data_IF_474343420744
#
_entry.id   IF_474343420744
#
_cell.length_a   1.000
_cell.length_b   1.000
_cell.length_c   1.000
_cell.angle_alpha   90.00
_cell.angle_beta   90.00
_cell.angle_gamma   90.00
#
_symmetry.space_group_name_H-M   'P 1'
#
loop_
_entity.id
_entity.type
_entity.pdbx_description
1 polymer ?
#
# COMPACT_ATOMS: atom_id res chain seq x y z
N UNK A 1 -25.17 -14.73 -5.99
CA UNK A 1 -25.78 -14.40 -4.66
C UNK A 1 -27.17 -15.17 -4.51
N UNK A 2 -28.37 -14.48 -5.27
CA UNK A 2 -29.47 -14.32 -4.97
C UNK A 2 -29.93 -16.15 -5.20
N UNK A 3 -29.22 -16.99 -6.02
CA UNK A 3 -29.27 -18.48 -6.54
C UNK A 3 -28.58 -19.17 -4.79
N UNK A 4 -28.09 -18.53 -4.21
CA UNK A 4 -27.20 -18.88 -2.98
C UNK A 4 -28.23 -18.60 -2.03
N UNK A 5 -28.59 -17.43 -2.07
CA UNK A 5 -29.86 -17.49 -0.95
C UNK A 5 -31.16 -18.58 -0.94
N UNK A 6 -31.23 -18.35 -1.78
CA UNK A 6 -32.56 -19.16 -2.62
C UNK A 6 -31.95 -20.65 -2.07
N UNK A 7 -31.12 -21.53 -2.50
CA UNK A 7 -30.56 -22.70 -2.50
C UNK A 7 -30.27 -23.18 -0.86
N UNK A 8 -29.68 -22.18 0.19
CA UNK A 8 -30.04 -22.62 1.74
C UNK A 8 -30.82 -21.71 2.57
N UNK A 9 -32.03 -22.10 1.87
CA UNK A 9 -33.37 -20.42 2.19
C UNK A 9 -32.95 -20.13 3.38
N UNK A 10 -32.61 -19.11 3.03
CA UNK A 10 -31.86 -18.00 4.27
C UNK A 10 -32.33 -16.42 3.89
N UNK A 11 -33.17 -16.53 2.41
CA UNK A 11 -33.80 -15.25 2.92
C UNK A 11 -34.42 -14.32 3.35
N UNK A 12 -35.35 -14.56 3.77
CA UNK A 12 -36.31 -13.97 5.47
C UNK A 12 -35.02 -13.79 6.72
N UNK A 13 -33.90 -14.62 7.16
CA UNK A 13 -33.19 -14.90 7.75
C UNK A 13 -31.98 -13.32 7.51
N UNK A 14 -31.76 -13.04 6.82
CA UNK A 14 -30.18 -11.73 6.38
C UNK A 14 -31.05 -10.83 6.95
N UNK A 15 -30.41 -10.04 8.15
CA UNK A 15 -31.04 -8.95 8.39
C UNK A 15 -30.03 -7.90 7.72
N UNK A 16 -28.71 -8.28 6.98
CA UNK A 16 -27.78 -7.36 7.07
C UNK A 16 -26.60 -7.27 6.17
N UNK A 17 -26.18 -6.81 5.06
CA UNK A 17 -25.07 -6.66 4.25
C UNK A 17 -24.06 -6.12 4.60
N UNK A 18 -22.83 -6.72 4.65
CA UNK A 18 -21.53 -5.39 4.65
C UNK A 18 -21.00 -5.94 2.89
N UNK A 19 -20.39 -5.04 2.62
CA UNK A 19 -19.91 -4.75 1.28
C UNK A 19 -19.24 -3.90 1.18
N UNK A 20 -18.19 -4.36 0.07
CA UNK A 20 -16.76 -3.24 -0.70
C UNK A 20 -17.41 -2.00 -0.93
N UNK A 21 -16.74 -0.76 -0.99
CA UNK A 21 -17.46 0.47 -1.64
C UNK A 21 -18.28 0.74 -2.94
N UNK A 22 -18.00 -0.80 -4.11
CA UNK A 22 -18.17 -0.94 -5.00
C UNK A 22 -19.60 -0.56 -5.83
N UNK A 23 -19.46 0.10 -6.92
CA UNK A 23 -21.14 0.36 -7.27
C UNK A 23 -21.92 -1.05 -7.63
N UNK A 24 -21.39 -1.99 -7.93
CA UNK A 24 -22.01 -3.17 -8.44
C UNK A 24 -22.24 -4.19 -6.93
N UNK A 25 -21.32 -3.73 -6.30
CA UNK A 25 -21.77 -4.71 -4.64
C UNK A 25 -22.88 -3.85 -3.96
N UNK A 26 -22.76 -2.77 -4.32
CA UNK A 26 -23.69 -2.12 -3.16
C UNK A 26 -25.39 -2.16 -4.40
N UNK A 27 -25.61 -2.08 -5.87
CA UNK A 27 -27.04 -2.62 -6.11
C UNK A 27 -27.20 -3.98 -6.05
N UNK A 28 -26.39 -4.80 -6.22
CA UNK A 28 -26.46 -6.28 -5.53
C UNK A 28 -27.26 -6.03 -4.14
N UNK A 29 -25.99 -5.64 -3.31
CA UNK A 29 -26.68 -5.87 -1.04
C UNK A 29 -28.00 -5.17 -1.69
N UNK A 30 -28.42 -4.05 -1.58
CA UNK A 30 -29.44 -3.65 -1.97
C UNK A 30 -30.72 -4.12 -2.75
N UNK A 31 -30.90 -5.03 -3.27
CA UNK A 31 -31.58 -6.45 -3.80
C UNK A 31 -31.98 -7.64 -2.61
N UNK A 32 -30.88 -7.48 -1.90
CA UNK A 32 -30.80 -8.85 -0.49
C UNK A 32 -31.33 -8.14 0.59
N UNK A 33 -31.06 -6.89 0.66
CA UNK A 33 -31.43 -6.50 2.02
C UNK A 33 -31.39 -5.23 2.29
N UNK A 34 -32.20 -4.64 3.19
CA UNK A 34 -32.35 -3.39 3.10
C UNK A 34 -31.15 -2.73 4.26
N UNK A 35 -30.69 -3.50 5.04
CA UNK A 35 -29.94 -2.52 6.11
C UNK A 35 -28.19 -3.04 5.35
N UNK A 36 -27.80 -2.14 4.97
CA UNK A 36 -26.40 -1.86 4.40
C UNK A 36 -25.17 -1.95 5.08
N UNK A 37 -23.97 -2.31 5.12
CA UNK A 37 -23.22 -1.48 5.54
C UNK A 37 -21.75 -1.59 4.75
N UNK A 38 -20.90 -0.34 4.67
CA UNK A 38 -19.59 -0.50 4.02
C UNK A 38 -18.71 -0.77 4.99
N UNK A 39 -17.78 -1.88 4.17
CA UNK A 39 -16.87 -2.69 4.87
C UNK A 39 -15.80 -2.10 5.35
N UNK A 40 -15.62 -1.80 6.68
CA UNK A 40 -14.67 -1.34 7.67
C UNK A 40 -13.34 -1.17 7.12
N UNK A 41 -12.54 -3.04 6.59
CA UNK A 41 -11.32 -2.95 6.60
C UNK A 41 -10.80 -2.35 4.89
N UNK A 42 -12.29 -2.14 4.24
CA UNK A 42 -12.31 -1.44 2.81
C UNK A 42 -12.01 -0.27 3.06
N UNK A 43 -12.53 0.09 3.86
CA UNK A 43 -12.92 2.12 4.36
C UNK A 43 -11.29 2.29 4.82
N UNK A 44 -11.01 1.45 5.75
CA UNK A 44 -9.21 2.17 6.10
C UNK A 44 -8.71 2.04 5.05
N UNK A 45 -8.23 0.75 4.27
CA UNK A 45 -7.60 0.91 2.65
C UNK A 45 -7.53 1.92 1.89
N UNK A 46 -8.65 2.60 1.45
CA UNK A 46 -8.91 3.59 1.12
C UNK A 46 -8.37 4.87 1.48
N UNK A 47 -8.58 4.96 2.97
CA UNK A 47 -8.21 5.92 3.46
C UNK A 47 -6.34 5.65 3.90
N UNK A 48 -6.06 4.55 3.59
CA UNK A 48 -4.22 5.05 3.63
C UNK A 48 -4.01 4.71 2.34
N UNK A 49 -4.58 4.62 1.09
CA UNK A 49 -3.97 4.77 -0.19
C UNK A 49 -4.17 6.42 -0.50
N UNK A 50 -5.60 6.50 0.05
CA UNK A 50 -5.37 8.46 -0.07
C UNK A 50 -4.23 9.32 0.35
N UNK A 51 -4.28 8.75 1.66
CA UNK A 51 -2.90 9.30 2.48
C UNK A 51 -1.83 9.21 1.48
N UNK A 52 -1.29 7.73 1.07
CA UNK A 52 0.12 7.57 0.40
C UNK A 52 0.40 8.40 -1.05
N UNK A 53 -1.17 8.53 -1.40
CA UNK A 53 -0.98 9.41 -2.94
C UNK A 53 -0.97 10.63 -2.40
N UNK A 54 -1.29 10.86 -1.24
CA UNK A 54 -1.05 12.82 -1.09
C UNK A 54 0.02 12.78 -0.32
N UNK A 55 1.16 11.94 -0.26
CA UNK A 55 2.40 11.62 0.26
C UNK A 55 3.66 12.56 -0.37
N UNK A 56 3.88 13.48 -0.74
CA UNK A 56 4.69 14.22 -1.42
C UNK A 56 6.00 13.09 -1.43
N UNK A 57 6.40 12.71 -2.70
CA UNK A 57 7.55 12.19 -3.05
C UNK A 57 7.73 10.58 -3.02
N UNK A 58 6.97 10.21 -2.14
CA UNK A 58 6.77 8.62 -1.99
C UNK A 58 6.33 7.83 -3.12
N UNK A 59 5.76 8.37 -4.17
CA UNK A 59 4.93 7.93 -5.50
C UNK A 59 6.73 7.42 -6.33
N UNK A 60 7.76 8.54 -6.20
CA UNK A 60 8.64 8.14 -7.08
C UNK A 60 9.84 7.53 -6.16
N UNK A 61 9.53 7.04 -4.30
CA UNK A 61 10.82 6.27 -3.70
C UNK A 61 10.24 4.98 -4.37
N UNK A 62 8.67 4.68 -4.18
CA UNK A 62 7.67 3.47 -4.49
C UNK A 62 8.40 3.21 -6.50
N UNK A 63 8.34 3.92 -6.78
CA UNK A 63 8.32 3.72 -8.08
C UNK A 63 10.14 3.30 -8.39
N UNK A 64 10.88 4.09 -7.80
CA UNK A 64 12.41 3.17 -7.64
C UNK A 64 12.68 1.63 -7.07
N UNK A 65 11.83 1.56 -6.28
CA UNK A 65 11.81 0.70 -5.40
C UNK A 65 11.17 -0.56 -6.35
N UNK A 66 10.09 -0.61 -6.73
CA UNK A 66 9.04 -1.20 -8.11
C UNK A 66 10.45 -1.61 -9.03
N UNK A 67 11.47 -0.51 -9.37
CA UNK A 67 12.00 -1.25 -11.01
C UNK A 67 12.95 -1.94 -9.97
N UNK A 68 14.20 -0.93 -9.15
CA UNK A 68 14.78 -2.12 -8.40
C UNK A 68 14.83 -3.65 -8.67
N UNK A 69 13.22 -3.85 -7.47
CA UNK A 69 12.96 -4.89 -7.19
C UNK A 69 12.53 -5.78 -8.51
N UNK A 70 12.05 -5.27 -9.77
CA UNK A 70 11.95 -5.50 -10.98
C UNK A 70 13.38 -6.35 -11.97
N UNK A 71 14.48 -5.61 -11.68
CA UNK A 71 15.58 -5.61 -12.00
C UNK A 71 16.04 -6.60 -11.82
N UNK A 72 16.42 -6.85 -10.43
CA UNK A 72 17.44 -7.66 -9.70
C UNK A 72 16.58 -8.95 -10.09
N UNK A 73 15.29 -9.17 -10.16
CA UNK A 73 14.73 -10.58 -10.37
C UNK A 73 14.22 -10.70 -11.47
N UNK A 74 14.51 -10.08 -12.50
CA UNK A 74 14.38 -10.34 -14.45
C UNK A 74 16.11 -10.75 -14.52
N UNK A 75 17.14 -10.15 -14.16
CA UNK A 75 18.64 -10.03 -14.36
C UNK A 75 18.70 -10.90 -13.49
N UNK A 76 19.47 -12.06 -14.17
CA UNK A 76 20.71 -13.00 -13.14
C UNK A 76 21.57 -12.60 -12.75
N UNK A 77 22.37 -11.69 -13.55
CA UNK A 77 23.34 -10.96 -13.41
C UNK A 77 23.23 -9.97 -11.99
N UNK A 78 22.22 -9.42 -11.96
CA UNK A 78 21.90 -8.43 -10.72
C UNK A 78 21.42 -9.02 -9.55
N UNK A 79 20.83 -10.38 -9.63
CA UNK A 79 20.72 -11.11 -8.49
C UNK A 79 21.87 -11.98 -7.78
N UNK A 80 22.52 -12.09 -8.64
CA UNK A 80 23.90 -13.29 -8.25
C UNK A 80 24.49 -11.53 -7.81
N UNK A 81 24.68 -10.30 -7.73
CA UNK A 81 25.02 -9.39 -7.41
C UNK A 81 24.08 -8.57 -6.20
N UNK A 82 23.59 -8.90 -5.73
CA UNK A 82 22.37 -8.54 -4.66
C UNK A 82 22.75 -9.67 -3.90
N UNK A 83 22.86 -10.81 -3.81
CA UNK A 83 22.93 -12.29 -3.48
C UNK A 83 24.84 -11.61 -2.67
N UNK A 84 25.65 -11.35 -3.69
CA UNK A 84 26.83 -10.97 -3.45
C UNK A 84 26.94 -10.13 -2.25
N UNK A 85 25.98 -8.80 -2.25
CA UNK A 85 25.93 -7.98 -1.02
C UNK A 85 25.76 -8.63 0.09
N UNK A 86 24.85 -9.40 0.07
CA UNK A 86 24.66 -10.14 1.46
C UNK A 86 25.75 -11.30 1.65
N UNK A 87 26.50 -11.97 1.18
CA UNK A 87 27.06 -12.89 1.49
C UNK A 87 28.39 -11.63 1.94
N UNK A 88 28.54 -10.46 1.66
CA UNK A 88 29.78 -9.53 1.72
C UNK A 88 29.21 -9.27 3.41
N UNK A 89 28.49 -9.51 3.90
CA UNK A 89 27.86 -8.73 5.33
C UNK A 89 27.29 -10.03 5.99
N UNK A 90 27.67 -11.21 5.66
CA UNK A 90 27.76 -11.87 6.38
C UNK A 90 26.13 -12.58 6.92
N UNK A 91 25.29 -12.43 5.82
CA UNK A 91 23.75 -12.06 6.33
C UNK A 91 23.09 -13.11 5.44
N UNK A 92 22.39 -14.13 5.63
CA UNK A 92 21.15 -14.63 4.59
C UNK A 92 20.82 -13.80 3.46
N UNK A 93 20.57 -14.13 2.58
CA UNK A 93 20.11 -13.46 1.47
C UNK A 93 18.25 -13.23 1.27
N UNK A 94 17.81 -12.04 1.39
CA UNK A 94 16.59 -11.49 1.48
C UNK A 94 16.27 -10.86 0.46
N UNK A 95 15.06 -11.11 -0.33
CA UNK A 95 14.28 -10.20 -1.69
C UNK A 95 13.79 -9.38 -1.08
N UNK A 96 13.82 -7.62 -1.86
CA UNK A 96 12.83 -7.21 -1.58
C UNK A 96 11.32 -7.71 -2.05
N UNK A 97 10.37 -7.01 -1.44
CA UNK A 97 8.92 -7.28 -2.06
C UNK A 97 8.46 -6.91 -3.01
N UNK A 98 7.74 -7.31 -4.27
CA UNK A 98 7.22 -7.07 -5.01
C UNK A 98 6.19 -6.28 -4.73
N UNK A 99 6.04 -4.59 -4.91
CA UNK A 99 4.19 -4.05 -4.70
C UNK A 99 3.27 -4.94 -5.71
N UNK A 100 1.94 -4.85 -5.19
CA UNK A 100 1.06 -5.54 -5.76
C UNK A 100 -0.34 -4.68 -5.24
N UNK A 101 -0.57 -4.19 -6.46
CA UNK A 101 -1.82 -3.30 -6.31
C UNK A 101 -3.03 -3.82 -5.44
N UNK A 102 -3.28 -4.82 -5.82
CA UNK A 102 -4.83 -5.85 -5.10
C UNK A 102 -4.71 -5.80 -4.07
N UNK A 103 -3.36 -6.54 -3.43
CA UNK A 103 -2.92 -6.01 -1.83
C UNK A 103 -2.66 -4.90 -0.87
N UNK A 104 -3.91 -5.01 -0.25
CA UNK A 104 -3.88 -3.64 0.38
C UNK A 104 -2.80 -3.47 1.65
N UNK A 105 -1.85 -4.15 2.10
CA UNK A 105 -0.63 -3.81 2.69
C UNK A 105 0.83 -4.08 1.66
N UNK A 106 0.28 -4.19 0.68
CA UNK A 106 1.69 -4.03 -0.17
C UNK A 106 2.71 -2.97 -0.28
N UNK A 107 2.14 -1.75 0.00
CA UNK A 107 2.61 -0.58 -0.19
C UNK A 107 3.79 -1.08 1.52
N UNK A 108 3.34 -1.29 2.08
CA UNK A 108 3.88 -0.52 3.70
C UNK A 108 4.99 -2.03 3.75
N UNK A 109 4.44 -3.80 3.35
CA UNK A 109 5.47 -4.18 2.79
C UNK A 109 7.01 -3.90 2.05
N UNK A 110 6.40 -3.33 1.10
CA UNK A 110 7.67 -3.16 0.33
C UNK A 110 8.54 -1.63 1.14
N UNK A 111 8.24 -1.05 1.90
CA UNK A 111 8.88 0.35 2.42
C UNK A 111 9.36 -0.58 3.97
N UNK A 112 8.75 -1.14 4.47
CA UNK A 112 9.36 -2.05 5.85
C UNK A 112 10.47 -3.32 5.46
N UNK A 113 10.48 -3.87 4.19
CA UNK A 113 11.34 -4.58 3.73
C UNK A 113 12.45 -3.67 3.07
N UNK A 114 12.35 -2.76 2.66
CA UNK A 114 13.41 -1.55 1.97
C UNK A 114 14.10 -1.31 3.35
N UNK A 115 13.41 -0.69 4.52
CA UNK A 115 13.52 -0.22 5.29
C UNK A 115 14.96 -1.71 6.22
N UNK A 116 14.45 -2.27 6.22
CA UNK A 116 14.95 -3.31 7.11
C UNK A 116 16.40 -4.04 6.33
N UNK A 117 16.37 -3.87 4.78
CA UNK A 117 17.44 -4.54 4.05
C UNK A 117 18.42 -2.83 3.92
N UNK A 118 17.99 -1.60 4.55
CA UNK A 118 18.46 -0.10 3.71
C UNK A 118 19.93 -0.35 3.83
N UNK A 119 21.02 -1.22 4.31
CA UNK A 119 22.08 -0.96 4.31
C UNK A 119 22.97 -1.85 3.02
N UNK A 120 22.32 -2.80 2.52
CA UNK A 120 22.47 -3.67 1.71
C UNK A 120 21.96 -3.24 0.24
N UNK A 121 20.65 -2.49 0.53
CA UNK A 121 20.55 -1.89 -0.11
C UNK A 121 20.87 -0.77 -1.22
N UNK A 122 21.38 0.35 0.12
CA UNK A 122 22.32 1.46 -0.45
C UNK A 122 23.71 1.09 -1.17
N UNK A 123 24.07 0.28 -0.65
CA UNK A 123 25.58 -0.85 -0.69
C UNK A 123 24.97 -1.41 -2.34
N UNK A 124 24.37 -1.67 -2.72
CA UNK A 124 23.74 -2.77 -4.10
C UNK A 124 23.90 -1.09 -5.11
N UNK A 125 23.30 -0.56 -4.65
CA UNK A 125 22.53 0.64 -5.51
C UNK A 125 23.78 1.72 -5.61
N UNK A 126 24.71 1.87 -4.95
CA UNK A 126 25.92 2.67 -5.43
C UNK A 126 26.85 2.37 -6.14
N UNK A 127 27.04 0.87 -6.22
CA UNK A 127 27.58 -0.01 -7.74
C UNK A 127 26.52 -0.43 -8.74
N UNK A 128 25.65 0.90 -8.70
CA UNK A 128 24.70 0.58 -10.29
C UNK A 128 24.39 1.92 -10.45
N UNK A 129 25.16 1.98 -11.97
CA UNK A 129 24.98 3.60 -12.15
C UNK A 129 23.43 3.58 -13.22
N UNK A 130 23.22 2.41 -13.54
CA UNK A 130 21.91 2.33 -14.27
C UNK A 130 20.60 2.45 -13.35
N UNK A 131 20.65 2.41 -11.50
CA UNK A 131 19.99 2.42 -11.05
C UNK A 131 19.83 3.54 -10.13
N UNK A 132 18.87 4.53 -10.20
CA UNK A 132 19.31 5.55 -9.03
C UNK A 132 18.66 4.77 -7.08
N UNK A 133 19.48 5.65 -6.86
CA UNK A 133 19.24 5.42 -5.30
C UNK A 133 18.01 5.99 -5.07
N UNK A 134 17.18 5.57 -3.87
CA UNK A 134 15.63 5.46 -3.16
C UNK A 134 15.48 6.54 -2.13
N UNK A 135 16.79 6.90 -1.20
CA UNK A 135 16.48 8.19 -0.24
C UNK A 135 16.81 9.13 -0.34
N UNK A 136 17.36 9.68 -1.42
CA UNK A 136 17.66 11.02 -1.74
C UNK A 136 16.75 11.97 -1.76
N UNK A 137 16.12 11.91 -2.02
CA UNK A 137 14.74 12.65 -2.35
C UNK A 137 13.49 12.79 -0.68
N UNK A 138 14.09 12.11 0.20
CA UNK A 138 13.35 12.21 1.47
C UNK A 138 13.75 13.33 2.34
N UNK A 139 12.70 13.92 2.68
CA UNK A 139 12.65 14.99 4.13
C UNK A 139 12.31 14.87 5.47
N UNK A 140 13.09 13.47 5.78
CA UNK A 140 11.95 12.93 6.93
C UNK A 140 12.63 13.56 8.01
N UNK A 141 14.10 14.25 7.71
CA UNK A 141 14.77 14.54 8.88
C UNK A 141 14.24 16.14 9.31
N UNK A 142 14.06 16.97 8.75
CA UNK A 142 13.72 17.95 8.35
C UNK A 142 12.12 18.73 9.02
N UNK A 143 11.05 17.50 8.28
CA UNK A 143 9.58 17.75 8.52
C UNK A 143 8.97 17.42 9.81
N UNK A 144 9.40 16.06 9.87
CA UNK A 144 9.28 16.20 11.75
C UNK A 144 9.44 16.82 13.06
N UNK A 145 10.18 17.66 13.10
CA UNK A 145 10.42 18.77 14.09
C UNK A 145 9.39 20.01 13.49
N UNK A 146 9.13 19.93 12.39
CA UNK A 146 7.81 20.70 12.01
C UNK A 146 6.60 20.53 12.46
N UNK A 147 6.09 19.13 12.26
CA UNK A 147 4.94 19.12 12.16
C UNK A 147 4.26 18.14 13.67
N UNK A 148 5.38 19.22 14.75
CA UNK A 148 4.10 19.28 15.80
C UNK A 148 3.41 20.33 16.18
N UNK A 149 2.99 21.05 15.18
CA UNK A 149 1.72 22.08 15.01
C UNK A 149 0.96 21.26 14.34
N UNK A 150 0.07 20.44 15.06
CA UNK A 150 -1.24 20.05 14.38
C UNK A 150 -2.20 21.14 13.85
N UNK A 151 -2.38 21.60 12.95
CA UNK A 151 -3.57 22.44 12.83
C UNK A 151 -5.03 21.63 12.35
N UNK A 152 -5.60 22.27 13.20
CA UNK A 152 -6.80 20.96 13.28
C UNK A 152 -7.77 21.69 12.03
N UNK A 153 -7.51 23.04 11.48
CA UNK A 153 -8.74 23.28 10.79
C UNK A 153 -8.15 22.49 9.50
N UNK A 154 -7.08 21.49 9.36
CA UNK A 154 -6.76 20.90 7.80
C UNK A 154 -7.65 19.71 8.11
N UNK A 155 -7.38 18.92 9.07
CA UNK A 155 -8.11 17.73 9.30
C UNK A 155 -9.84 17.77 9.29
N UNK A 156 -10.15 19.00 9.81
CA UNK A 156 -11.97 19.54 9.72
C UNK A 156 -12.16 19.58 7.78
N UNK A 157 -11.22 20.75 7.79
CA UNK A 157 -11.73 20.72 5.45
C UNK A 157 -11.80 19.19 5.08
N UNK A 158 -10.66 18.72 5.44
CA UNK A 158 -10.72 16.74 4.90
C UNK A 158 -12.06 15.69 5.14
N UNK A 159 -12.42 16.19 6.39
CA UNK A 159 -13.81 15.72 6.87
C UNK A 159 -15.06 15.96 6.17
N UNK A 160 -15.26 17.47 6.47
CA UNK A 160 -16.21 18.34 5.56
C UNK A 160 -16.03 18.13 3.75
N UNK A 161 -15.18 17.90 3.07
CA UNK A 161 -15.17 16.96 1.76
C UNK A 161 -15.64 15.64 1.60
N UNK A 162 -15.22 15.02 2.24
CA UNK A 162 -16.03 14.00 2.53
C UNK A 162 -17.63 13.57 3.07
N UNK A 163 -18.17 14.83 3.65
CA UNK A 163 -19.47 14.78 3.76
C UNK A 163 -19.78 14.99 2.48
N UNK A 164 -19.42 16.20 2.01
CA UNK A 164 -20.53 16.24 0.65
C UNK A 164 -20.08 15.25 -0.48
N UNK A 165 -19.65 14.45 -0.45
CA UNK A 165 -19.81 13.47 -1.37
C UNK A 165 -20.96 12.26 -1.30
N UNK A 166 -21.00 12.34 -0.11
CA UNK A 166 -22.31 11.31 -0.33
C UNK A 166 -23.55 12.16 -0.69
#
# INVERSE_FOLDING_TARGET
MRKTIEYFDIGTKIRACIRDGAANAKSASNVICDINFDCFAHKINLAAKAGTSAFPGLDNVLLKLKKTCKSIRISSTLRREWEQVFDQLDNPTLMLEKHVDVRWMSIFDVLKRALFVKEKLDLFLSDQEDLEGWIREFPLERRIAETHVHDKRSIEKIARSIEKKK
#
